data_IF_000896795140
#
_entry.id   IF_000896795140
#
_cell.length_a   1.000
_cell.length_b   1.000
_cell.length_c   1.000
_cell.angle_alpha   90.00
_cell.angle_beta   90.00
_cell.angle_gamma   90.00
#
_symmetry.space_group_name_H-M   'P 1'
#
loop_
_entity.id
_entity.type
_entity.pdbx_description
1 polymer ?
#
# COMPACT_ATOMS: atom_id res chain seq x y z
N UNK A 1 -77.41 12.51 -6.65
CA UNK A 1 -75.96 11.65 -7.19
C UNK A 1 -74.80 12.29 -6.60
N UNK A 2 -74.22 11.06 -5.82
CA UNK A 2 -73.09 11.33 -5.17
C UNK A 2 -71.60 10.40 -5.86
N UNK A 3 -70.60 11.44 -6.17
CA UNK A 3 -69.43 11.30 -6.87
C UNK A 3 -68.54 10.73 -5.92
N UNK A 4 -68.62 9.37 -5.91
CA UNK A 4 -67.27 8.73 -4.88
C UNK A 4 -65.63 9.13 -5.70
N UNK A 5 -64.89 9.69 -5.08
CA UNK A 5 -63.69 9.90 -5.32
C UNK A 5 -63.06 8.75 -4.91
N UNK A 6 -61.98 8.17 -5.94
CA UNK A 6 -61.19 6.51 -5.54
C UNK A 6 -60.03 7.72 -5.33
N UNK A 7 -59.37 6.94 -4.47
CA UNK A 7 -58.14 7.24 -4.02
C UNK A 7 -56.89 6.50 -4.21
N UNK A 8 -56.24 6.09 -5.06
CA UNK A 8 -55.56 5.26 -5.78
C UNK A 8 -53.86 5.56 -4.90
N UNK A 9 -53.81 5.10 -3.63
CA UNK A 9 -52.26 5.08 -3.14
C UNK A 9 -51.63 4.21 -3.85
N UNK A 10 -50.70 4.87 -4.32
CA UNK A 10 -49.54 4.31 -5.13
C UNK A 10 -48.49 3.31 -3.78
N UNK A 11 -48.26 2.30 -3.54
CA UNK A 11 -47.35 1.85 -2.51
C UNK A 11 -46.28 1.70 -2.98
N UNK A 12 -45.54 2.64 -2.77
CA UNK A 12 -43.58 2.38 -3.57
C UNK A 12 -43.19 1.36 -2.48
N UNK A 13 -42.90 0.01 -3.07
CA UNK A 13 -42.28 -0.90 -2.89
C UNK A 13 -40.87 -0.45 -3.12
N UNK A 14 -40.09 0.32 -2.31
CA UNK A 14 -38.54 -0.11 -2.13
C UNK A 14 -38.13 -1.08 -2.04
N UNK A 15 -37.75 -1.74 -3.03
CA UNK A 15 -36.90 -2.87 -3.14
C UNK A 15 -35.91 -2.79 -2.69
N UNK A 16 -35.41 -3.23 -0.54
CA UNK A 16 -34.16 -3.30 -0.50
C UNK A 16 -33.31 -4.35 -1.13
N UNK A 17 -32.68 -4.10 -2.12
CA UNK A 17 -31.65 -5.33 -2.83
C UNK A 17 -30.52 -6.00 -1.55
N UNK A 18 -30.47 -6.96 -1.10
CA UNK A 18 -29.22 -6.77 -0.29
C UNK A 18 -28.18 -6.70 -0.61
N UNK A 19 -27.56 -5.72 0.25
CA UNK A 19 -26.16 -5.59 -0.75
C UNK A 19 -25.31 -7.11 0.10
N UNK A 20 -24.94 -7.43 -1.60
CA UNK A 20 -24.20 -8.64 -1.74
C UNK A 20 -22.51 -8.02 -0.96
N UNK A 21 -22.76 -9.18 0.41
CA UNK A 21 -20.98 -8.40 0.94
C UNK A 21 -20.08 -9.60 0.21
N UNK A 22 -19.26 -8.70 -0.46
CA UNK A 22 -18.19 -9.26 -1.34
C UNK A 22 -17.16 -10.07 -0.18
N UNK A 23 -16.99 -11.37 -0.52
CA UNK A 23 -16.17 -11.89 0.08
C UNK A 23 -14.44 -11.31 0.22
N UNK A 24 -14.42 -10.89 1.30
CA UNK A 24 -12.70 -9.80 1.49
C UNK A 24 -11.61 -11.01 0.80
N UNK A 25 -11.73 -12.57 0.93
CA UNK A 25 -10.43 -13.63 0.73
C UNK A 25 -10.57 -13.55 -1.02
N UNK A 26 -11.67 -13.77 -1.21
CA UNK A 26 -12.06 -13.75 -2.97
C UNK A 26 -11.10 -12.49 -3.51
N UNK A 27 -11.34 -11.22 -3.07
CA UNK A 27 -10.84 -10.00 -3.94
C UNK A 27 -9.64 -9.95 -3.57
N UNK A 28 -8.98 -10.15 -2.32
CA UNK A 28 -7.10 -10.27 -1.72
C UNK A 28 -6.54 -11.24 -2.32
N UNK A 29 -7.08 -12.66 -2.84
CA UNK A 29 -6.83 -13.39 -3.16
C UNK A 29 -6.71 -13.43 -5.52
N UNK A 30 -7.80 -12.40 -5.99
CA UNK A 30 -7.77 -12.07 -7.57
C UNK A 30 -6.02 -11.05 -7.56
N UNK A 31 -6.37 -9.84 -6.34
CA UNK A 31 -5.31 -9.21 -6.17
C UNK A 31 -4.01 -9.76 -6.42
N UNK A 32 -3.89 -10.56 -5.17
CA UNK A 32 -2.24 -11.36 -5.43
C UNK A 32 -2.24 -12.03 -6.35
N UNK A 33 -3.24 -12.85 -7.34
CA UNK A 33 -3.11 -13.57 -9.04
C UNK A 33 -3.14 -12.73 -9.49
N UNK A 34 -3.65 -11.33 -9.50
CA UNK A 34 -2.61 -10.45 -11.14
C UNK A 34 -1.62 -9.61 -10.54
N UNK A 35 -1.31 -9.70 -9.42
CA UNK A 35 -0.02 -9.50 -9.08
C UNK A 35 1.26 -10.21 -9.60
N UNK A 36 1.21 -11.34 -9.21
CA UNK A 36 2.09 -12.68 -9.10
C UNK A 36 2.40 -12.49 -11.02
N UNK A 37 1.28 -11.59 -12.09
CA UNK A 37 1.61 -11.68 -13.80
C UNK A 37 2.72 -10.40 -13.82
N UNK A 38 2.88 -10.04 -12.63
CA UNK A 38 3.87 -8.64 -12.87
C UNK A 38 5.16 -9.33 -12.94
N UNK A 39 6.18 -9.01 -14.38
CA UNK A 39 7.31 -9.15 -14.20
C UNK A 39 8.13 -8.35 -13.30
N UNK A 40 8.23 -7.07 -13.77
CA UNK A 40 8.36 -5.47 -13.60
C UNK A 40 7.42 -4.46 -13.18
N UNK A 41 7.47 -3.52 -12.59
CA UNK A 41 6.63 -2.87 -11.84
C UNK A 41 6.69 -1.44 -11.23
N UNK A 42 6.29 -0.14 -11.38
CA UNK A 42 6.30 1.01 -10.56
C UNK A 42 5.07 1.42 -9.84
N UNK A 43 5.29 2.04 -8.80
CA UNK A 43 4.21 2.63 -8.17
C UNK A 43 4.57 4.25 -7.77
N UNK A 44 4.09 5.05 -8.03
CA UNK A 44 3.97 6.40 -7.43
C UNK A 44 2.79 6.35 -6.76
N UNK A 45 3.20 7.22 -5.07
CA UNK A 45 2.27 7.51 -4.03
C UNK A 45 2.48 8.57 -3.35
N UNK A 46 1.53 8.97 -2.71
CA UNK A 46 1.92 10.35 -1.87
C UNK A 46 1.60 9.24 -0.58
N UNK A 47 2.20 9.87 0.24
CA UNK A 47 2.25 9.50 2.04
C UNK A 47 2.00 10.42 3.00
N UNK A 48 1.27 10.58 4.05
CA UNK A 48 0.88 11.39 4.73
C UNK A 48 1.05 10.51 6.18
N UNK A 49 1.79 11.22 6.97
CA UNK A 49 1.86 10.78 8.44
C UNK A 49 1.03 11.52 9.39
N UNK A 50 -0.01 11.29 9.82
CA UNK A 50 -0.40 12.08 10.93
C UNK A 50 -0.22 11.52 12.43
N UNK A 51 0.57 12.06 13.37
CA UNK A 51 0.50 12.31 14.90
C UNK A 51 -0.40 12.60 15.41
N UNK A 52 -1.25 11.72 16.12
CA UNK A 52 -2.47 12.27 16.90
C UNK A 52 -2.17 12.86 18.17
N UNK A 53 -1.28 12.97 18.71
CA UNK A 53 -0.31 13.18 20.01
C UNK A 53 0.21 14.31 20.04
N UNK A 54 0.91 14.94 18.88
CA UNK A 54 2.22 15.59 18.75
C UNK A 54 1.48 16.74 17.87
N UNK A 55 0.10 16.34 17.44
CA UNK A 55 -1.09 17.70 15.89
C UNK A 55 0.31 17.92 14.91
N UNK A 56 0.93 16.57 14.77
CA UNK A 56 1.85 16.98 13.55
C UNK A 56 1.22 15.98 12.05
N UNK A 57 1.41 16.75 11.28
CA UNK A 57 1.43 15.94 9.62
C UNK A 57 2.31 16.28 8.41
N UNK A 58 2.73 15.43 8.05
CA UNK A 58 3.99 15.22 7.00
C UNK A 58 3.52 14.55 5.48
N UNK A 59 3.22 15.27 4.82
CA UNK A 59 3.03 14.55 3.29
C UNK A 59 4.09 14.77 2.89
N UNK A 60 4.43 13.98 1.82
CA UNK A 60 5.58 13.26 0.80
C UNK A 60 5.42 12.61 -0.13
N UNK A 61 6.00 13.08 -1.05
CA UNK A 61 5.65 11.81 -2.68
C UNK A 61 6.79 10.92 -2.39
N UNK A 62 6.74 9.71 -3.22
CA UNK A 62 7.10 8.97 -2.82
C UNK A 62 7.32 7.54 -4.49
N UNK A 63 8.43 6.93 -4.72
CA UNK A 63 7.65 6.00 -5.54
C UNK A 63 8.66 4.19 -5.39
N UNK A 64 8.21 3.25 -5.91
CA UNK A 64 9.06 2.31 -5.46
C UNK A 64 8.80 1.25 -7.07
N UNK A 65 10.33 0.76 -7.30
CA UNK A 65 10.05 0.56 -8.70
C UNK A 65 10.67 -1.19 -8.52
N UNK A 66 9.80 -2.28 -8.62
CA UNK A 66 9.90 -3.43 -8.38
C UNK A 66 10.31 -4.64 -9.14
N UNK A 67 10.97 -5.85 -9.13
CA UNK A 67 11.04 -6.73 -10.09
C UNK A 67 11.26 -7.92 -9.00
N UNK A 68 10.61 -8.77 -9.14
CA UNK A 68 10.78 -9.99 -8.31
C UNK A 68 11.39 -9.37 -6.43
N UNK A 69 12.57 -9.91 -6.27
CA UNK A 69 12.69 -9.65 -4.57
C UNK A 69 13.70 -7.94 -4.96
N UNK A 70 13.78 -7.63 -6.17
CA UNK A 70 14.32 -6.52 -6.12
C UNK A 70 13.94 -5.03 -5.84
N UNK A 71 14.40 -4.04 -5.46
CA UNK A 71 13.46 -3.05 -5.71
C UNK A 71 14.31 -1.89 -5.35
N UNK A 72 13.90 -0.31 -5.93
CA UNK A 72 14.23 0.60 -5.57
C UNK A 72 13.16 1.75 -5.00
N UNK A 73 13.00 1.65 -3.92
CA UNK A 73 12.33 2.68 -3.09
C UNK A 73 13.01 4.14 -2.54
N UNK A 74 12.26 5.38 -3.32
CA UNK A 74 11.91 6.42 -3.10
C UNK A 74 11.25 7.19 -1.79
N UNK A 75 11.36 7.39 -0.66
CA UNK A 75 10.49 7.85 -0.06
C UNK A 75 10.90 9.77 0.72
N UNK A 76 11.44 9.92 -0.53
CA UNK A 76 11.69 11.90 -0.20
C UNK A 76 13.44 11.94 0.74
N UNK A 77 13.24 11.62 2.12
CA UNK A 77 14.64 12.02 2.85
C UNK A 77 15.20 10.54 2.70
N UNK A 78 14.81 9.51 2.24
CA UNK A 78 16.07 8.30 2.68
C UNK A 78 15.60 7.54 1.07
N UNK A 79 16.66 7.27 0.34
CA UNK A 79 16.35 6.53 -0.73
C UNK A 79 16.87 4.28 -0.63
N UNK A 80 16.02 3.98 -0.77
CA UNK A 80 16.61 2.40 -0.28
C UNK A 80 16.57 1.54 -1.48
N UNK A 81 17.49 1.14 -2.24
CA UNK A 81 18.04 0.13 -3.38
C UNK A 81 18.24 -1.31 -2.64
N UNK A 82 17.73 -2.80 -3.43
CA UNK A 82 17.69 -3.86 -2.93
C UNK A 82 17.88 -4.66 -4.23
N UNK A 83 19.27 -5.33 -4.44
CA UNK A 83 19.43 -6.20 -5.16
C UNK A 83 18.62 -7.52 -5.31
N UNK A 84 18.31 -8.16 -4.15
CA UNK A 84 17.49 -9.15 -3.59
C UNK A 84 18.54 -9.83 -2.53
N UNK A 85 19.79 -9.46 -2.31
CA UNK A 85 20.26 -9.74 -0.90
C UNK A 85 21.39 -8.72 -0.56
N UNK A 86 21.46 -7.73 -0.96
CA UNK A 86 21.61 -6.56 0.05
C UNK A 86 20.46 -5.61 -0.06
N UNK A 87 21.01 -4.47 0.71
CA UNK A 87 19.77 -3.15 0.90
C UNK A 87 20.83 -2.49 0.87
N UNK A 88 20.67 -1.50 0.47
CA UNK A 88 21.89 -0.16 0.61
C UNK A 88 20.15 1.36 1.05
N UNK A 89 20.07 1.53 2.38
CA UNK A 89 19.62 3.04 2.60
C UNK A 89 20.69 3.78 2.02
N UNK A 90 19.82 4.85 1.72
CA UNK A 90 20.86 6.03 1.73
C UNK A 90 20.18 7.30 2.12
N UNK A 91 21.03 7.92 3.17
CA UNK A 91 20.69 9.64 3.29
C UNK A 91 21.06 10.13 2.85
N UNK A 92 20.62 10.85 2.00
CA UNK A 92 21.41 12.62 0.90
C UNK A 92 21.43 13.46 1.65
N UNK A 93 20.78 13.77 2.63
CA UNK A 93 21.22 14.99 3.94
C UNK A 93 22.10 14.91 4.48
N UNK A 94 23.06 13.66 4.87
CA UNK A 94 24.19 12.82 5.78
C UNK A 94 25.27 12.67 4.70
N UNK A 95 24.56 12.02 3.61
CA UNK A 95 25.69 11.58 2.78
C UNK A 95 26.50 10.13 3.44
N UNK A 96 25.41 9.18 3.66
CA UNK A 96 25.54 8.16 4.25
C UNK A 96 24.58 7.35 4.22
N UNK A 97 25.51 6.28 4.17
CA UNK A 97 24.72 4.67 3.01
C UNK A 97 24.67 3.57 3.69
N UNK A 98 24.10 3.04 4.65
CA UNK A 98 23.32 1.92 5.21
C UNK A 98 23.29 0.57 4.40
N UNK A 99 24.16 -0.55 4.10
CA UNK A 99 24.46 -2.13 3.75
C UNK A 99 24.00 -2.78 4.67
N UNK A 100 22.84 -3.56 4.77
CA UNK A 100 22.26 -4.31 5.38
C UNK A 100 21.67 -5.25 4.73
N UNK A 101 21.88 -6.88 5.09
CA UNK A 101 21.06 -8.18 3.97
C UNK A 101 19.41 -7.92 4.56
N UNK A 102 19.01 -8.45 3.01
CA UNK A 102 17.44 -8.23 2.96
C UNK A 102 17.06 -9.45 3.76
N UNK A 103 16.86 -10.14 4.35
CA UNK A 103 16.43 -11.08 5.62
C UNK A 103 16.68 -10.44 6.84
N UNK A 104 17.04 -9.55 7.22
CA UNK A 104 16.98 -8.05 8.06
C UNK A 104 15.93 -7.38 7.96
N UNK A 105 15.69 -6.55 6.98
CA UNK A 105 14.58 -6.07 6.39
C UNK A 105 13.29 -7.20 6.48
N UNK A 106 13.30 -8.06 6.03
CA UNK A 106 11.90 -9.34 5.87
C UNK A 106 11.75 -9.66 7.63
N UNK A 107 12.52 -9.40 8.21
CA UNK A 107 12.01 -10.09 9.60
C UNK A 107 11.53 -8.48 10.27
N UNK A 108 11.72 -7.34 10.01
CA UNK A 108 11.30 -6.47 10.62
C UNK A 108 10.13 -6.19 9.75
N UNK A 109 9.82 -6.92 8.82
CA UNK A 109 8.17 -6.27 8.05
C UNK A 109 8.62 -5.64 7.03
N UNK A 110 9.10 -4.63 6.69
CA UNK A 110 9.40 -3.54 5.91
C UNK A 110 9.70 -3.99 4.17
N UNK A 111 9.82 -5.25 3.72
CA UNK A 111 10.17 -5.56 2.12
C UNK A 111 8.98 -4.98 1.50
N UNK A 112 8.93 -4.32 0.76
CA UNK A 112 8.23 -3.67 -0.08
C UNK A 112 7.83 -4.58 -1.92
N UNK A 113 8.22 -5.58 -1.80
CA UNK A 113 8.36 -6.51 -2.79
C UNK A 113 6.83 -7.30 -2.44
N UNK A 114 6.69 -7.38 -0.98
CA UNK A 114 5.77 -8.37 -0.64
C UNK A 114 4.59 -7.34 -1.15
N UNK A 115 4.56 -6.21 -0.84
CA UNK A 115 3.05 -5.62 -0.96
C UNK A 115 1.68 -5.84 -1.25
N UNK A 116 1.79 -6.72 -2.64
CA UNK A 116 0.87 -7.56 -3.04
C UNK A 116 0.00 -9.00 -2.45
N UNK A 117 1.23 -9.01 -1.46
CA UNK A 117 1.54 -10.46 -0.59
C UNK A 117 1.15 -10.29 0.58
N UNK A 118 0.66 -9.21 1.33
CA UNK A 118 1.26 -8.84 2.91
C UNK A 118 -0.54 -9.35 3.60
N UNK A 119 -1.22 -9.26 3.07
CA UNK A 119 -2.35 -9.79 3.60
C UNK A 119 -3.00 -11.26 3.20
N UNK A 120 -1.69 -12.24 2.72
CA UNK A 120 -1.60 -13.86 3.23
C UNK A 120 -1.06 -13.97 4.25
N UNK A 121 -0.60 -13.30 4.65
CA UNK A 121 -0.70 -13.28 6.47
C UNK A 121 -1.39 -13.42 7.11
N UNK A 122 -1.32 -13.99 8.53
CA UNK A 122 -2.21 -14.18 9.91
C UNK A 122 -3.13 -12.73 9.84
N UNK A 123 -3.85 -12.28 9.28
CA UNK A 123 -4.89 -11.25 9.37
C UNK A 123 -5.78 -11.43 9.39
N UNK A 124 -6.98 -11.45 10.31
CA UNK A 124 -8.54 -11.23 10.31
C UNK A 124 -8.61 -10.54 9.33
N UNK A 125 -9.80 -10.70 8.34
CA UNK A 125 -10.43 -9.73 7.25
C UNK A 125 -11.27 -9.29 7.26
N UNK A 126 -11.82 -8.15 7.38
CA UNK A 126 -12.85 -7.38 7.01
C UNK A 126 -13.82 -6.34 6.13
N UNK A 127 -14.99 -6.99 5.34
CA UNK A 127 -15.08 -6.27 4.19
C UNK A 127 -16.31 -5.19 4.59
N UNK A 128 -15.93 -3.98 4.71
CA UNK A 128 -16.55 -2.74 5.20
C UNK A 128 -17.09 -2.22 4.41
N UNK A 129 -17.65 -2.77 2.92
CA UNK A 129 -18.31 -2.16 2.06
C UNK A 129 -17.44 -1.23 0.99
N UNK A 130 -18.53 -0.40 0.54
CA UNK A 130 -17.64 0.45 -0.28
C UNK A 130 -17.74 1.92 -0.14
N UNK A 131 -16.53 2.46 -0.47
CA UNK A 131 -16.02 3.86 -0.40
C UNK A 131 -16.00 4.69 -1.56
N UNK A 132 -16.07 6.02 -1.55
CA UNK A 132 -15.26 6.59 -2.84
C UNK A 132 -14.07 7.22 -2.46
N UNK A 133 -12.93 7.26 -3.09
CA UNK A 133 -11.93 8.01 -2.98
C UNK A 133 -11.47 8.61 -4.30
N UNK A 134 -11.30 10.17 -4.52
CA UNK A 134 -11.55 10.64 -5.63
C UNK A 134 -12.38 10.46 -6.30
N UNK A 135 -12.50 10.08 -7.25
CA UNK A 135 -13.58 9.57 -8.69
C UNK A 135 -13.56 8.14 -8.91
N UNK A 136 -12.87 7.84 -7.64
CA UNK A 136 -13.17 6.01 -8.05
C UNK A 136 -14.30 5.54 -6.99
N UNK A 137 -15.14 4.66 -7.03
CA UNK A 137 -15.73 3.95 -5.79
C UNK A 137 -14.78 2.71 -5.96
N UNK A 138 -14.11 2.67 -4.60
CA UNK A 138 -13.45 1.26 -4.17
C UNK A 138 -14.18 0.62 -3.34
N UNK A 139 -13.59 -0.73 -3.09
CA UNK A 139 -14.63 -1.88 -2.56
C UNK A 139 -13.76 -1.64 -1.03
N UNK A 140 -13.69 -1.61 0.41
CA UNK A 140 -12.75 -1.15 1.78
C UNK A 140 -12.76 -2.48 2.07
N UNK A 141 -11.52 -2.69 2.46
CA UNK A 141 -10.97 -4.02 3.63
C UNK A 141 -10.60 -3.63 4.75
N UNK A 142 -10.77 -4.33 6.02
CA UNK A 142 -9.56 -3.86 6.78
C UNK A 142 -9.24 -5.46 7.32
N UNK A 143 -7.92 -5.25 7.52
CA UNK A 143 -7.25 -6.18 7.84
C UNK A 143 -6.30 -6.03 9.31
N UNK A 144 -6.89 -7.06 9.95
CA UNK A 144 -6.45 -6.68 11.75
C UNK A 144 -5.35 -7.15 11.91
N UNK A 145 -4.13 -6.84 12.50
CA UNK A 145 -2.94 -7.38 13.08
C UNK A 145 -2.84 -7.68 14.15
N UNK A 146 -1.97 -8.82 14.54
CA UNK A 146 -1.81 -9.24 15.87
C UNK A 146 -0.42 -8.37 16.56
N UNK A 147 -0.51 -8.56 17.89
CA UNK A 147 0.09 -7.73 18.77
C UNK A 147 1.57 -7.64 18.53
N UNK A 148 2.08 -8.00 17.83
CA UNK A 148 3.80 -8.07 17.19
C UNK A 148 3.93 -6.96 16.40
N UNK A 149 2.78 -6.56 15.46
CA UNK A 149 3.19 -5.58 14.36
C UNK A 149 3.24 -4.37 15.13
N UNK A 150 3.44 -2.90 14.48
CA UNK A 150 3.63 -1.42 14.95
C UNK A 150 2.13 -1.51 14.70
N UNK A 151 1.35 -1.21 14.06
CA UNK A 151 -0.13 -1.12 13.84
C UNK A 151 -0.75 -2.07 14.05
N UNK A 152 -2.25 -1.95 14.18
CA UNK A 152 -3.38 -2.31 14.62
C UNK A 152 -4.28 -2.97 13.60
N UNK A 153 -4.36 -2.14 12.28
CA UNK A 153 -5.08 -2.00 11.17
C UNK A 153 -4.40 -1.76 10.06
N UNK A 154 -4.74 -1.86 9.05
CA UNK A 154 -4.31 -1.74 7.57
C UNK A 154 -5.85 -1.65 6.82
N UNK A 155 -6.20 -0.75 6.41
CA UNK A 155 -7.57 -0.38 5.54
C UNK A 155 -7.04 -0.33 4.02
N UNK A 156 -7.73 -1.34 3.37
CA UNK A 156 -7.33 -1.21 2.07
C UNK A 156 -8.64 -0.48 0.81
N UNK A 157 -7.93 0.42 0.40
CA UNK A 157 -8.93 0.95 -0.58
C UNK A 157 -8.92 0.02 -2.27
N UNK A 158 -9.63 -0.62 -2.77
CA UNK A 158 -9.15 -1.45 -4.11
C UNK A 158 -10.30 -1.01 -4.95
N UNK A 159 -9.51 -0.58 -5.70
CA UNK A 159 -10.70 -0.86 -7.38
C UNK A 159 -10.84 -2.17 -7.82
N UNK A 160 -11.61 -2.59 -7.39
CA UNK A 160 -12.36 -3.62 -7.99
C UNK A 160 -12.63 -4.08 -9.29
N UNK A 161 -12.90 -3.56 -10.09
CA UNK A 161 -12.77 -3.42 -11.37
C UNK A 161 -11.57 -3.47 -12.15
N UNK A 162 -10.52 -2.96 -11.74
CA UNK A 162 -9.27 -2.87 -12.20
C UNK A 162 -8.11 -3.94 -11.35
N UNK A 163 -8.78 -4.48 -10.44
CA UNK A 163 -8.05 -4.75 -9.47
C UNK A 163 -6.77 -4.02 -8.98
N UNK A 164 -6.53 -2.96 -8.40
CA UNK A 164 -5.83 -1.88 -7.96
C UNK A 164 -5.53 -1.80 -6.78
N UNK A 165 -4.65 -1.86 -6.15
CA UNK A 165 -4.40 -0.96 -4.73
C UNK A 165 -4.67 0.79 -4.85
N UNK A 166 -5.93 1.78 -4.75
CA UNK A 166 -5.86 2.88 -4.76
C UNK A 166 -5.31 3.76 -3.54
N UNK A 167 -5.64 3.26 -2.77
CA UNK A 167 -5.15 3.44 -1.39
C UNK A 167 -4.73 2.29 0.01
N UNK A 168 -3.81 2.60 0.68
CA UNK A 168 -3.54 2.25 2.02
C UNK A 168 -3.76 3.05 2.90
N UNK A 169 -3.99 2.45 4.46
CA UNK A 169 -4.01 3.59 5.51
C UNK A 169 -3.46 2.67 6.63
N UNK A 170 -2.43 2.41 7.52
CA UNK A 170 -1.98 2.06 8.75
C UNK A 170 -2.42 2.55 9.56
N UNK A 171 -3.31 2.23 10.56
CA UNK A 171 -3.30 2.75 11.88
C UNK A 171 -2.25 1.98 12.91
N UNK A 172 -1.69 3.30 13.39
CA UNK A 172 -0.60 2.90 14.50
C UNK A 172 -0.93 2.87 15.51
N UNK A 173 -0.68 2.01 16.56
CA UNK A 173 -0.90 1.62 17.44
C UNK A 173 -0.03 2.74 18.96
N UNK A 174 0.39 3.56 18.72
CA UNK A 174 0.97 4.44 19.18
C UNK A 174 0.32 5.96 19.06
N UNK A 175 -0.07 5.93 18.12
CA UNK A 175 -1.17 7.08 17.85
C UNK A 175 -0.56 7.57 16.58
N UNK A 176 0.11 6.67 16.02
CA UNK A 176 0.82 7.30 14.04
C UNK A 176 0.22 6.92 13.21
N UNK A 177 -1.01 7.44 12.21
CA UNK A 177 -1.78 7.02 11.30
C UNK A 177 -0.73 7.05 9.91
N UNK A 178 -0.50 6.40 8.88
CA UNK A 178 -0.17 6.54 7.52
C UNK A 178 -1.07 5.93 6.65
N UNK A 179 -0.92 7.42 5.50
CA UNK A 179 -1.82 7.16 4.62
C UNK A 179 -1.02 6.82 3.28
N UNK A 180 -0.84 5.58 2.36
CA UNK A 180 -0.28 5.66 1.07
C UNK A 180 -1.62 5.79 -0.20
N UNK A 181 -1.34 6.99 -0.75
CA UNK A 181 -2.33 6.83 -1.90
C UNK A 181 -1.39 6.82 -2.92
N UNK A 182 -1.64 5.86 -3.96
CA UNK A 182 -1.29 5.64 -5.36
C UNK A 182 -1.88 6.50 -6.47
N UNK A 183 -0.79 7.35 -7.08
CA UNK A 183 -1.09 8.48 -7.98
C UNK A 183 -0.99 7.72 -9.49
N UNK A 184 0.44 6.65 -9.50
CA UNK A 184 0.44 6.11 -10.59
C UNK A 184 1.12 4.84 -10.41
N UNK A 185 0.93 3.89 -11.12
CA UNK A 185 0.81 2.34 -11.02
C UNK A 185 1.35 1.78 -12.88
N UNK A 186 2.61 1.31 -12.97
CA UNK A 186 2.95 0.98 -14.72
C UNK A 186 3.03 -0.05 -13.98
N UNK A 187 2.92 -1.05 -14.93
CA UNK A 187 3.75 -2.49 -15.33
C UNK A 187 4.15 -2.66 -16.46
N UNK A 188 4.68 -1.90 -17.00
CA UNK A 188 5.70 -1.47 -18.43
C UNK A 188 6.90 -0.66 -17.83
N UNK A 189 7.51 -0.93 -16.66
CA UNK A 189 8.96 -0.80 -15.90
C UNK A 189 9.63 -1.40 -16.58
N UNK A 190 10.85 -0.31 -17.56
CA UNK A 190 11.71 -0.98 -18.12
C UNK A 190 13.23 -1.30 -17.59
N UNK A 191 13.69 -2.21 -16.97
CA UNK A 191 14.78 -2.19 -16.30
C UNK A 191 16.20 -1.69 -16.69
N UNK A 192 17.19 -1.06 -16.08
CA UNK A 192 18.08 -0.84 -16.67
C UNK A 192 19.04 -1.38 -15.53
N UNK A 193 20.43 -2.05 -16.28
CA UNK A 193 21.72 -2.33 -15.35
C UNK A 193 21.29 -1.13 -14.38
N UNK A 194 22.14 -2.15 -13.02
CA UNK A 194 22.32 -1.09 -11.70
C UNK A 194 21.14 -0.43 -11.26
N UNK A 195 19.78 -0.87 -11.60
CA UNK A 195 18.60 0.16 -10.99
C UNK A 195 18.40 -0.07 -9.90
N UNK A 196 18.73 -1.20 -9.55
CA UNK A 196 18.44 -1.78 -7.81
C UNK A 196 19.57 -1.60 -6.92
N UNK A 197 20.72 -1.39 -7.49
CA UNK A 197 22.18 -1.34 -6.77
C UNK A 197 22.23 0.68 -6.46
N UNK A 198 22.63 0.60 -5.30
CA UNK A 198 23.49 2.05 -4.61
C UNK A 198 24.75 2.33 -5.61
N UNK A 199 24.29 3.31 -6.56
CA UNK A 199 25.30 3.89 -7.63
C UNK A 199 26.33 5.09 -7.11
N UNK A 200 27.24 4.18 -6.29
CA UNK A 200 28.71 4.97 -5.03
C UNK A 200 29.11 6.09 -5.88
N UNK A 201 29.46 5.85 -7.07
CA UNK A 201 30.09 6.04 -8.17
C UNK A 201 29.13 8.20 -8.60
N UNK A 202 28.03 7.83 -7.82
CA UNK A 202 27.32 9.16 -8.06
C UNK A 202 27.22 9.68 -7.10
N UNK A 203 27.81 9.09 -5.19
CA UNK A 203 27.92 10.12 -4.26
C UNK A 203 29.26 9.56 -3.97
N UNK A 204 30.20 10.98 -4.49
CA UNK A 204 31.54 10.78 -3.90
C UNK A 204 31.65 11.25 -2.35
N UNK A 205 32.52 10.43 -1.75
CA UNK A 205 32.43 11.18 -0.10
C UNK A 205 31.60 10.42 0.52
N UNK A 206 30.64 9.74 -0.12
CA UNK A 206 29.25 8.67 0.77
C UNK A 206 30.46 8.02 1.95
N UNK A 207 29.76 7.93 2.93
CA UNK A 207 30.31 7.15 4.45
C UNK A 207 29.26 5.94 4.05
N UNK A 208 29.73 4.86 3.66
CA UNK A 208 29.51 3.84 3.79
C UNK A 208 29.52 2.37 5.06
N UNK A 209 28.59 2.06 5.53
CA UNK A 209 28.69 1.71 6.96
C UNK A 209 27.65 0.30 6.59
N UNK A 210 28.77 -0.91 6.73
CA UNK A 210 28.17 -1.80 6.43
C UNK A 210 27.69 -2.85 7.92
N UNK A 211 26.71 -3.03 7.96
CA UNK A 211 26.10 -3.64 9.11
C UNK A 211 26.16 -4.88 9.21
N UNK A 212 26.03 -5.85 7.52
CA UNK A 212 26.08 -7.44 7.72
C UNK A 212 27.15 -8.14 8.59
N UNK A 213 26.70 -9.36 8.97
CA UNK A 213 28.00 -9.73 10.09
C UNK A 213 28.01 -10.99 9.45
#
# INVERSE_FOLDING_TARGET
MRKILSMFGAFCVMALTPALSQDPDVLLGDLSDKAKTYTAYEISYTSTLVDLKNDFELTQEGAVQIEGDRFHLDLGDYVIYCDGESVWTFEPEMNECYLDDMETMREEGMDPSQLFTVWEEDFRREWMGRTQIGDKECAHVNLYAGEDKPYHTLQLFIDDDALEIVRIVMKGREGSDVTYTVTSFSTSLEVKPGMFTFPAEKHPGVDLIDNRI
#
